data_IF_163145863964
#
_entry.id   IF_163145863964
#
_cell.length_a   1.000
_cell.length_b   1.000
_cell.length_c   1.000
_cell.angle_alpha   90.00
_cell.angle_beta   90.00
_cell.angle_gamma   90.00
#
_symmetry.space_group_name_H-M   'P 1'
#
loop_
_entity.id
_entity.type
_entity.pdbx_description
1 polymer ?
#
# COMPACT_ATOMS: atom_id res chain seq x y z
N UNK A 1 -28.45 1.44 -5.01
CA UNK A 1 -27.58 1.31 -3.70
C UNK A 1 -28.55 0.45 -2.84
N UNK A 2 -27.66 -0.79 -2.36
CA UNK A 2 -28.62 -1.63 -1.90
C UNK A 2 -29.42 -0.98 -0.08
N UNK A 3 -30.76 -1.19 -0.11
CA UNK A 3 -31.32 -0.45 1.21
C UNK A 3 -30.91 -1.10 2.62
N UNK A 4 -30.56 -0.21 3.39
CA UNK A 4 -29.72 -0.41 4.66
C UNK A 4 -30.74 -0.70 5.47
N UNK A 5 -30.41 -2.23 6.40
CA UNK A 5 -30.92 -2.86 6.89
C UNK A 5 -30.01 -3.61 8.18
N UNK A 6 -31.13 -3.40 9.18
CA UNK A 6 -30.11 -4.12 10.25
C UNK A 6 -28.95 -5.00 10.61
N UNK A 7 -29.09 -6.30 9.30
CA UNK A 7 -28.28 -7.40 9.24
C UNK A 7 -27.13 -7.39 8.14
N UNK A 8 -26.58 -6.20 7.65
CA UNK A 8 -25.74 -5.73 7.29
C UNK A 8 -23.95 -5.68 7.58
N UNK A 9 -23.35 -6.71 7.01
CA UNK A 9 -22.24 -6.51 7.94
C UNK A 9 -21.27 -5.38 7.18
N UNK A 10 -20.66 -4.50 8.63
CA UNK A 10 -20.10 -3.35 8.46
C UNK A 10 -18.55 -3.73 8.26
N UNK A 11 -18.12 -2.72 7.45
CA UNK A 11 -16.73 -2.54 7.25
C UNK A 11 -16.66 -1.10 7.18
N UNK A 12 -15.09 -0.65 7.56
CA UNK A 12 -15.14 0.75 7.91
C UNK A 12 -13.44 0.92 7.18
N UNK A 13 -13.09 2.32 7.13
CA UNK A 13 -11.85 2.93 7.08
C UNK A 13 -11.92 3.83 8.13
N UNK A 14 -10.46 3.79 8.78
CA UNK A 14 -9.76 5.38 9.52
C UNK A 14 -8.93 6.16 9.26
N UNK A 15 -9.21 7.45 9.08
CA UNK A 15 -8.05 8.30 8.89
C UNK A 15 -8.18 9.76 9.07
N UNK A 16 -7.08 10.67 9.10
CA UNK A 16 -7.23 11.72 10.19
C UNK A 16 -7.73 12.45 8.38
N UNK A 17 -8.23 12.21 6.94
CA UNK A 17 -8.68 12.60 6.05
C UNK A 17 -9.04 12.07 4.74
N UNK A 18 -10.06 10.96 5.13
CA UNK A 18 -10.95 9.92 4.59
C UNK A 18 -11.03 10.53 3.18
N UNK A 19 -11.00 9.19 2.11
CA UNK A 19 -11.51 9.63 0.53
C UNK A 19 -12.30 8.85 0.81
N UNK A 20 -12.88 9.00 -0.81
CA UNK A 20 -14.23 7.92 -1.35
C UNK A 20 -13.50 6.64 -2.02
N UNK A 21 -12.14 6.84 -2.12
CA UNK A 21 -11.92 5.50 -2.99
C UNK A 21 -12.20 4.11 -2.29
N UNK A 22 -11.88 3.93 -1.26
CA UNK A 22 -12.12 2.28 -0.32
C UNK A 22 -13.77 2.36 -0.29
N UNK A 23 -14.26 3.45 0.01
CA UNK A 23 -16.05 3.20 -0.02
C UNK A 23 -16.15 3.12 -1.50
N UNK A 24 -16.15 3.78 -2.63
CA UNK A 24 -16.83 3.16 -3.59
C UNK A 24 -15.90 1.89 -4.59
N UNK A 25 -14.77 1.59 -3.77
CA UNK A 25 -14.23 0.00 -3.94
C UNK A 25 -14.90 -1.07 -3.83
N UNK A 26 -15.13 -1.16 -2.03
CA UNK A 26 -15.84 -2.17 -1.58
C UNK A 26 -17.23 -2.09 -1.97
N UNK A 27 -17.86 -0.96 -1.55
CA UNK A 27 -19.24 -1.55 -1.96
C UNK A 27 -19.67 -1.78 -3.75
N UNK A 28 -18.81 -1.35 -4.30
CA UNK A 28 -19.43 -1.40 -5.76
C UNK A 28 -19.11 -3.66 -6.01
N UNK A 29 -17.62 -4.12 -5.35
CA UNK A 29 -17.92 -5.52 -5.08
C UNK A 29 -18.68 -6.09 -4.31
N UNK A 30 -19.52 -5.53 -3.17
CA UNK A 30 -20.09 -5.85 -2.63
C UNK A 30 -21.70 -6.28 -3.53
N UNK A 31 -22.43 -5.19 -3.72
CA UNK A 31 -23.40 -5.54 -4.85
C UNK A 31 -23.08 -6.39 -5.89
N UNK A 32 -21.82 -6.39 -6.83
CA UNK A 32 -21.60 -7.17 -7.48
C UNK A 32 -21.98 -8.53 -7.54
N UNK A 33 -20.96 -8.65 -6.07
CA UNK A 33 -21.33 -10.15 -5.30
C UNK A 33 -22.35 -10.78 -4.41
N UNK A 34 -23.70 -9.64 -4.53
CA UNK A 34 -24.89 -9.81 -3.97
C UNK A 34 -24.72 -9.92 -2.42
N UNK A 35 -23.50 -9.54 -1.41
CA UNK A 35 -23.54 -9.18 -0.29
C UNK A 35 -23.88 -8.48 0.59
N UNK A 36 -24.79 -8.77 1.59
CA UNK A 36 -25.58 -7.95 2.46
C UNK A 36 -24.45 -6.98 3.40
N UNK A 37 -23.54 -6.41 2.77
CA UNK A 37 -22.14 -5.72 3.41
C UNK A 37 -22.50 -4.28 3.15
N UNK A 38 -21.98 -3.69 3.70
CA UNK A 38 -21.57 -1.66 3.52
C UNK A 38 -19.89 -1.47 4.01
N UNK A 39 -19.56 -0.81 3.22
CA UNK A 39 -18.64 -0.24 3.80
C UNK A 39 -18.28 1.83 4.00
N UNK A 40 -18.12 2.29 4.93
CA UNK A 40 -18.50 3.70 5.07
C UNK A 40 -16.53 4.02 5.60
N UNK A 41 -16.29 5.22 5.33
CA UNK A 41 -14.95 6.06 5.64
C UNK A 41 -15.45 7.04 6.72
N UNK A 42 -14.74 7.07 7.52
CA UNK A 42 -14.48 7.85 9.01
C UNK A 42 -13.48 8.37 9.29
N UNK A 43 -13.25 10.08 9.75
CA UNK A 43 -12.56 10.34 10.77
C UNK A 43 -12.94 10.27 11.85
N UNK A 44 -11.92 9.72 12.67
CA UNK A 44 -11.77 9.17 14.13
C UNK A 44 -11.71 10.56 15.11
N UNK A 45 -12.37 11.40 16.26
CA UNK A 45 -12.14 12.24 16.44
C UNK A 45 -10.82 11.72 17.93
N UNK A 46 -11.21 10.28 18.48
CA UNK A 46 -9.95 9.42 19.10
C UNK A 46 -9.84 7.80 18.34
N UNK A 47 -8.77 7.73 18.18
CA UNK A 47 -8.58 6.37 17.73
C UNK A 47 -9.05 5.02 18.99
N UNK A 48 -8.47 5.65 20.36
CA UNK A 48 -8.81 4.35 20.87
C UNK A 48 -10.46 3.82 21.34
N UNK A 49 -11.47 4.78 20.94
CA UNK A 49 -12.53 4.97 21.24
C UNK A 49 -12.89 4.54 20.01
N UNK A 50 -12.79 4.35 18.80
CA UNK A 50 -13.07 4.15 17.57
C UNK A 50 -12.49 2.68 17.28
N UNK A 51 -11.54 2.05 18.01
CA UNK A 51 -11.03 0.89 17.99
C UNK A 51 -12.15 -0.03 18.69
N UNK A 52 -12.51 0.30 20.02
CA UNK A 52 -13.56 0.46 20.84
C UNK A 52 -14.40 -0.12 20.66
N UNK A 53 -14.76 0.98 19.41
CA UNK A 53 -16.39 0.75 18.55
C UNK A 53 -15.93 -0.50 17.44
N UNK A 54 -15.01 -0.97 16.60
CA UNK A 54 -14.83 -1.61 16.22
C UNK A 54 -15.03 -3.29 17.02
N UNK A 55 -14.49 -2.98 18.14
CA UNK A 55 -14.79 -4.61 18.92
C UNK A 55 -16.02 -4.30 19.17
N UNK A 56 -16.79 -3.15 19.86
CA UNK A 56 -17.78 -3.96 21.06
C UNK A 56 -19.31 -3.28 20.06
N UNK A 57 -18.99 -2.95 18.86
CA UNK A 57 -19.96 -2.83 17.56
C UNK A 57 -19.91 -4.26 16.73
N UNK A 58 -19.06 -5.02 17.29
CA UNK A 58 -18.81 -6.09 15.69
C UNK A 58 -18.60 -5.66 14.27
N UNK A 59 -17.87 -4.63 14.20
CA UNK A 59 -17.57 -4.31 12.90
C UNK A 59 -16.34 -5.38 12.27
N UNK A 60 -16.58 -5.38 11.27
CA UNK A 60 -15.97 -6.61 10.34
C UNK A 60 -14.48 -6.62 9.98
N UNK A 61 -14.46 -5.33 9.40
CA UNK A 61 -13.22 -4.76 8.88
C UNK A 61 -13.27 -3.53 8.68
N UNK A 62 -11.50 -3.13 9.15
CA UNK A 62 -11.34 -1.64 9.64
C UNK A 62 -9.94 -1.43 9.15
N UNK A 63 -10.13 -0.64 7.77
CA UNK A 63 -8.81 -0.01 7.24
C UNK A 63 -8.28 1.10 7.72
N UNK A 64 -6.95 0.94 8.18
CA UNK A 64 -6.35 2.08 9.07
C UNK A 64 -5.27 2.81 8.04
N UNK A 65 -5.46 4.11 7.87
CA UNK A 65 -5.09 5.13 6.98
C UNK A 65 -4.20 6.61 8.11
N UNK A 66 -3.37 7.30 7.56
CA UNK A 66 -2.63 7.78 8.22
C UNK A 66 -2.94 9.04 8.68
N UNK A 67 -2.60 8.94 10.27
CA UNK A 67 -1.30 8.79 10.65
C UNK A 67 -1.87 7.54 11.40
N UNK A 68 -2.45 7.12 11.84
CA UNK A 68 -3.16 5.75 12.72
C UNK A 68 -2.29 4.48 12.28
N UNK A 69 -1.61 4.04 11.84
CA UNK A 69 -0.97 2.87 11.02
C UNK A 69 0.24 2.49 12.35
N UNK A 70 0.67 3.50 13.44
CA UNK A 70 1.53 2.80 14.15
C UNK A 70 0.65 2.69 15.20
N UNK A 71 -0.12 3.61 15.57
CA UNK A 71 -0.81 4.12 17.07
C UNK A 71 -1.75 3.17 17.46
N UNK A 72 -2.42 2.19 16.11
CA UNK A 72 -3.09 0.97 16.38
C UNK A 72 -2.62 -0.39 16.89
N UNK A 73 -1.51 -0.36 17.10
CA UNK A 73 -0.56 -1.37 16.93
C UNK A 73 -0.71 -1.64 18.43
N UNK A 74 -1.16 -1.05 19.35
CA UNK A 74 -1.47 -0.78 21.18
C UNK A 74 -2.64 -1.46 21.24
N UNK A 75 -3.89 -1.53 20.50
CA UNK A 75 -4.81 -1.62 20.86
C UNK A 75 -5.52 -2.75 19.96
N UNK A 76 -4.98 -3.39 19.13
CA UNK A 76 -5.31 -4.94 18.49
C UNK A 76 -4.50 -6.42 19.19
N UNK A 77 -5.06 -6.99 18.97
CA UNK A 77 -4.62 -8.30 19.98
C UNK A 77 -3.76 -9.41 19.65
N UNK A 78 -3.37 -9.28 17.83
CA UNK A 78 -2.59 -10.10 17.24
C UNK A 78 -2.26 -9.55 15.90
N UNK A 79 -1.10 -9.73 15.58
CA UNK A 79 -0.56 -9.21 14.29
C UNK A 79 -0.59 -9.95 13.62
N UNK A 80 -0.39 -9.97 12.31
CA UNK A 80 0.00 -11.15 11.26
C UNK A 80 1.42 -10.58 11.08
N UNK A 81 2.18 -11.43 10.24
CA UNK A 81 3.47 -11.42 10.07
C UNK A 81 3.98 -10.15 8.98
N UNK A 82 3.08 -9.83 8.11
CA UNK A 82 3.18 -8.86 7.19
C UNK A 82 3.40 -7.55 8.02
N UNK A 83 2.17 -7.45 9.24
CA UNK A 83 2.00 -5.98 10.20
C UNK A 83 3.07 -6.13 10.87
N UNK A 84 3.85 -7.39 11.52
CA UNK A 84 5.02 -7.56 12.26
C UNK A 84 6.09 -6.92 11.71
N UNK A 85 6.65 -7.53 10.28
CA UNK A 85 7.73 -7.45 9.35
C UNK A 85 8.24 -5.60 9.61
N UNK A 86 7.45 -4.61 9.62
CA UNK A 86 7.42 -3.47 9.21
C UNK A 86 6.38 -2.35 10.64
N UNK A 87 6.03 -3.00 11.45
CA UNK A 87 5.33 -2.51 12.47
C UNK A 87 4.49 -1.09 12.23
N UNK A 88 3.59 -1.54 11.15
CA UNK A 88 2.83 -1.17 10.29
C UNK A 88 1.62 -1.56 10.09
N UNK A 89 0.19 -1.08 10.43
CA UNK A 89 -1.03 -2.17 10.25
C UNK A 89 -1.98 -0.93 9.49
N UNK A 90 -2.30 -1.82 8.38
CA UNK A 90 -3.11 -1.14 7.15
C UNK A 90 -4.38 -1.69 7.59
N UNK A 91 -5.20 -2.70 8.13
CA UNK A 91 -6.25 -3.56 8.31
C UNK A 91 -5.95 -4.25 9.29
N UNK A 92 -7.50 -4.29 9.96
CA UNK A 92 -7.71 -4.91 11.10
C UNK A 92 -8.85 -5.80 10.74
N UNK A 93 -8.85 -7.02 11.01
CA UNK A 93 -10.53 -7.93 11.12
C UNK A 93 -10.67 -7.90 12.65
N UNK A 94 -12.02 -8.12 12.57
CA UNK A 94 -12.46 -8.68 13.72
C UNK A 94 -13.44 -9.92 13.76
N UNK A 95 -12.96 -10.73 14.71
CA UNK A 95 -13.68 -11.93 14.33
C UNK A 95 -14.11 -12.29 15.79
N UNK A 96 -15.56 -11.99 16.53
CA UNK A 96 -16.16 -11.72 18.10
C UNK A 96 -15.30 -11.25 18.29
N UNK A 97 -14.61 -10.10 18.41
CA UNK A 97 -14.19 -9.43 19.46
C UNK A 97 -12.73 -9.68 19.11
N UNK A 98 -12.34 -10.54 18.56
CA UNK A 98 -10.67 -10.24 18.46
C UNK A 98 -10.48 -9.56 17.14
N UNK A 99 -8.84 -8.93 17.48
CA UNK A 99 -8.81 -7.93 16.53
C UNK A 99 -7.90 -8.47 15.88
N UNK A 100 -7.49 -8.99 14.63
CA UNK A 100 -6.04 -9.10 14.03
C UNK A 100 -6.17 -8.17 12.81
N UNK A 101 -4.47 -7.90 13.34
CA UNK A 101 -3.87 -6.77 12.17
C UNK A 101 -3.48 -7.49 10.96
N UNK A 102 -3.73 -6.66 10.12
CA UNK A 102 -2.64 -6.65 8.90
C UNK A 102 -1.90 -5.86 8.05
N UNK A 103 -0.86 -5.93 7.26
CA UNK A 103 -0.73 -5.04 5.89
C UNK A 103 -0.62 -5.21 5.08
N UNK A 104 -1.78 -5.05 4.07
CA UNK A 104 -1.95 -4.59 2.79
C UNK A 104 -0.73 -4.42 1.25
N UNK A 105 0.04 -3.14 2.22
CA UNK A 105 0.58 -2.30 1.46
C UNK A 105 2.04 -3.67 1.03
N UNK A 106 2.14 -4.07 2.26
CA UNK A 106 3.39 -5.47 1.79
C UNK A 106 2.95 -6.20 1.33
N UNK A 107 1.64 -7.32 1.16
CA UNK A 107 1.33 -7.89 0.59
C UNK A 107 1.33 -7.62 -0.97
N UNK A 108 0.64 -6.33 -1.45
CA UNK A 108 1.09 -5.69 -2.64
C UNK A 108 2.37 -6.07 -3.33
N UNK A 109 3.15 -5.26 -2.59
CA UNK A 109 4.69 -5.08 -2.75
C UNK A 109 5.27 -6.53 -3.22
N UNK A 110 5.21 -7.44 -2.51
CA UNK A 110 5.39 -9.11 -2.51
C UNK A 110 4.64 -9.33 -3.98
N UNK A 111 3.57 -9.32 -3.95
CA UNK A 111 2.81 -9.91 -4.72
C UNK A 111 3.35 -9.55 -6.46
N UNK A 112 3.65 -8.13 -6.60
CA UNK A 112 3.49 -7.15 -7.67
C UNK A 112 5.35 -7.75 -7.90
N UNK A 113 6.11 -7.50 -7.24
CA UNK A 113 7.41 -8.47 -7.75
C UNK A 113 7.08 -9.98 -8.10
N UNK A 114 6.54 -10.51 -7.36
CA UNK A 114 6.69 -11.95 -7.92
C UNK A 114 5.97 -12.32 -9.19
N UNK A 115 4.54 -11.43 -9.63
CA UNK A 115 3.66 -11.91 -10.57
C UNK A 115 4.83 -10.76 -11.64
N UNK A 116 5.35 -10.01 -11.31
CA UNK A 116 6.13 -9.43 -12.58
C UNK A 116 7.70 -10.30 -12.74
N UNK A 117 7.93 -11.30 -12.06
CA UNK A 117 8.81 -11.90 -12.10
C UNK A 117 10.28 -11.37 -12.13
N UNK A 118 10.38 -10.43 -10.79
CA UNK A 118 11.49 -9.32 -11.00
C UNK A 118 12.55 -10.34 -10.16
N UNK A 119 13.74 -10.51 -10.90
CA UNK A 119 14.73 -11.48 -10.63
C UNK A 119 15.68 -10.72 -8.95
N UNK A 120 15.47 -12.05 -8.41
CA UNK A 120 16.28 -11.37 -6.52
C UNK A 120 18.26 -11.45 -6.77
N UNK A 121 18.63 -11.96 -7.99
CA UNK A 121 19.82 -11.23 -7.86
C UNK A 121 20.15 -9.42 -8.46
N UNK A 122 18.84 -8.52 -8.69
CA UNK A 122 18.93 -7.77 -9.30
C UNK A 122 19.53 -6.69 -8.01
N UNK A 123 20.26 -5.76 -8.22
CA UNK A 123 20.78 -4.75 -7.65
C UNK A 123 19.21 -3.48 -7.34
N UNK A 124 19.25 -3.24 -6.45
CA UNK A 124 17.92 -2.37 -5.94
C UNK A 124 18.40 -1.04 -5.48
N UNK A 125 17.67 -0.03 -6.23
CA UNK A 125 17.72 1.08 -5.30
C UNK A 125 16.33 1.41 -4.61
N UNK A 126 15.93 1.74 -4.12
CA UNK A 126 14.87 2.67 -2.77
C UNK A 126 14.69 3.62 -2.85
N UNK A 127 13.80 4.37 -2.93
CA UNK A 127 13.65 5.88 -2.76
C UNK A 127 13.09 6.16 -1.70
N UNK A 128 13.37 6.85 -0.90
CA UNK A 128 12.35 6.81 0.41
C UNK A 128 12.39 6.22 1.42
N UNK A 129 11.75 6.68 3.09
CA UNK A 129 12.42 6.32 4.28
C UNK A 129 11.10 5.95 5.05
N UNK A 130 9.65 6.39 4.72
CA UNK A 130 8.11 6.29 5.23
C UNK A 130 7.97 4.90 5.55
N UNK A 131 6.60 4.99 5.70
CA UNK A 131 5.56 3.68 5.82
C UNK A 131 5.88 3.00 4.85
N UNK A 132 5.15 3.19 3.30
CA UNK A 132 5.02 2.17 2.08
C UNK A 132 7.17 2.21 2.31
N UNK A 133 8.44 2.82 2.46
CA UNK A 133 9.42 2.19 2.35
C UNK A 133 9.47 1.17 3.26
N UNK A 134 9.10 1.11 4.87
CA UNK A 134 9.15 0.11 5.60
C UNK A 134 8.51 -1.11 4.78
N UNK A 135 7.39 -1.35 4.11
CA UNK A 135 7.19 -2.42 3.31
C UNK A 135 7.72 -2.45 2.11
N UNK A 136 8.03 -1.70 1.30
CA UNK A 136 8.84 -2.20 0.60
C UNK A 136 9.90 -3.09 0.60
N UNK A 137 11.20 -2.06 1.57
CA UNK A 137 12.18 -3.38 1.85
C UNK A 137 12.22 -4.33 2.56
N UNK A 138 11.05 -4.20 3.36
CA UNK A 138 10.82 -5.96 3.86
C UNK A 138 10.19 -6.76 2.96
N UNK A 139 9.69 -6.21 2.02
CA UNK A 139 8.98 -7.62 0.83
C UNK A 139 10.38 -7.92 0.45
N UNK A 140 11.04 -6.61 -0.03
CA UNK A 140 12.38 -7.12 -0.70
C UNK A 140 13.33 -8.12 -0.03
N UNK A 141 13.79 -7.75 1.38
CA UNK A 141 14.07 -8.92 1.72
C UNK A 141 13.80 -10.12 1.96
N UNK A 142 12.20 -10.23 2.41
CA UNK A 142 11.37 -12.11 2.21
C UNK A 142 11.12 -12.32 1.09
N UNK A 143 11.67 -11.74 0.29
CA UNK A 143 11.46 -12.35 -1.36
C UNK A 143 12.79 -12.70 -1.69
N UNK A 144 14.13 -12.03 -0.46
CA UNK A 144 15.53 -12.84 -0.76
C UNK A 144 16.56 -12.19 -2.06
N UNK A 145 15.57 -11.06 -1.86
CA UNK A 145 17.16 -9.93 -2.50
C UNK A 145 17.76 -9.55 -1.54
N UNK A 146 19.35 -9.19 -2.01
CA UNK A 146 20.42 -9.12 -1.38
C UNK A 146 21.01 -7.93 -1.58
N UNK A 147 21.12 -7.19 -2.80
CA UNK A 147 21.31 -5.95 -3.11
C UNK A 147 20.35 -4.76 -3.16
N UNK A 148 20.41 -4.48 -2.23
CA UNK A 148 19.50 -3.48 -1.75
C UNK A 148 20.23 -2.02 -1.27
N UNK A 149 19.74 -0.77 -1.48
CA UNK A 149 20.13 0.56 -0.89
C UNK A 149 19.18 0.86 -0.99
N UNK A 150 18.45 1.36 0.61
CA UNK A 150 17.79 3.07 0.84
C UNK A 150 18.79 3.72 0.24
N UNK A 151 17.87 5.10 -0.08
CA UNK A 151 17.86 6.21 -0.36
C UNK A 151 17.11 7.31 0.33
N UNK A 152 17.41 7.83 1.12
CA UNK A 152 16.40 8.74 1.99
C UNK A 152 17.48 10.13 2.41
N UNK A 153 17.14 11.52 2.25
CA UNK A 153 17.20 12.82 2.64
C UNK A 153 17.23 12.96 4.40
N UNK A 154 16.67 12.11 4.93
CA UNK A 154 16.62 11.95 6.16
C UNK A 154 17.68 10.74 6.41
N UNK A 155 19.15 11.02 7.08
CA UNK A 155 19.97 10.13 7.15
C UNK A 155 19.50 9.31 8.26
N UNK A 156 19.17 9.77 9.34
CA UNK A 156 18.72 9.13 11.00
C UNK A 156 17.49 7.85 10.52
N UNK A 157 16.23 8.29 9.46
CA UNK A 157 15.32 7.24 9.24
C UNK A 157 15.91 6.26 8.37
N UNK A 158 16.84 6.94 7.44
CA UNK A 158 17.28 6.10 5.91
C UNK A 158 18.11 5.30 6.92
N UNK A 159 18.96 4.87 7.57
CA UNK A 159 20.02 4.34 7.94
C UNK A 159 19.41 2.98 9.01
N UNK A 160 18.26 3.50 10.19
CA UNK A 160 17.72 3.04 11.08
C UNK A 160 16.90 1.83 10.10
N UNK A 161 16.16 1.94 8.86
CA UNK A 161 15.43 1.38 7.59
C UNK A 161 16.09 0.31 7.08
N UNK A 162 17.45 1.09 6.51
CA UNK A 162 18.41 0.14 6.17
C UNK A 162 19.40 -0.42 6.72
N UNK A 163 19.85 -0.35 8.21
CA UNK A 163 20.47 -1.78 8.99
C UNK A 163 19.30 -2.25 9.43
N UNK A 164 17.95 -2.37 9.96
CA UNK A 164 17.41 -3.17 10.22
C UNK A 164 16.94 -4.47 9.18
N UNK A 165 17.22 -4.38 7.93
CA UNK A 165 17.30 -6.19 7.22
C UNK A 165 18.34 -5.82 6.51
N UNK A 166 19.88 -5.09 7.18
CA UNK A 166 21.10 -5.71 6.63
C UNK A 166 20.97 -5.04 5.60
N UNK A 167 20.56 -3.92 4.85
CA UNK A 167 21.01 -3.45 3.42
C UNK A 167 21.66 -2.13 3.86
N UNK A 168 21.96 -1.51 2.62
CA UNK A 168 22.99 0.07 2.27
C UNK A 168 22.03 1.20 2.30
N UNK A 169 22.58 2.12 2.90
CA UNK A 169 21.89 3.71 2.38
C UNK A 169 22.59 4.66 2.21
N UNK A 170 22.01 5.53 1.23
CA UNK A 170 22.44 6.97 0.51
C UNK A 170 21.80 7.68 0.86
N UNK A 171 22.46 8.84 1.14
CA UNK A 171 21.32 9.97 1.22
C UNK A 171 20.95 10.27 0.05
N UNK A 172 21.19 9.99 -1.21
CA UNK A 172 21.55 10.22 -2.76
C UNK A 172 21.24 9.44 -3.44
N UNK A 173 20.94 9.51 -4.99
CA UNK A 173 21.24 8.44 -6.11
C UNK A 173 22.64 9.03 -6.50
N UNK A 174 22.72 9.80 -6.91
CA UNK A 174 24.55 10.20 -6.77
C UNK A 174 25.12 9.35 -8.16
N UNK A 175 24.61 9.40 -9.38
CA UNK A 175 24.83 8.76 -10.42
C UNK A 175 25.07 6.98 -10.21
N UNK A 176 24.12 7.05 -8.90
CA UNK A 176 23.58 5.77 -9.00
C UNK A 176 22.90 4.64 -10.31
N UNK A 177 23.50 3.63 -9.91
CA UNK A 177 22.30 2.67 -11.15
C UNK A 177 22.23 1.18 -10.56
N UNK A 178 20.90 0.44 -10.68
CA UNK A 178 20.81 -0.58 -10.23
C UNK A 178 19.64 -1.26 -10.97
N UNK A 179 19.68 -2.15 -11.03
CA UNK A 179 18.33 -3.09 -12.08
C UNK A 179 17.19 -3.20 -11.96
N UNK A 180 16.57 -2.64 -10.97
CA UNK A 180 15.39 -2.44 -10.11
C UNK A 180 15.70 -0.77 -9.48
N UNK A 181 14.71 0.19 -9.85
CA UNK A 181 14.56 1.32 -9.16
C UNK A 181 13.20 1.19 -8.35
N UNK A 182 12.99 2.06 -7.70
CA UNK A 182 11.31 2.20 -7.10
C UNK A 182 11.56 3.41 -5.66
N UNK A 183 10.56 4.34 -6.47
CA UNK A 183 10.00 4.88 -5.87
C UNK A 183 8.59 4.97 -4.70
N UNK A 184 9.39 5.05 -3.44
CA UNK A 184 8.45 5.53 -1.75
C UNK A 184 7.95 6.47 -1.69
N UNK A 185 8.15 7.83 -2.29
CA UNK A 185 8.47 9.04 -1.64
C UNK A 185 6.48 9.25 -2.43
N UNK A 186 6.69 10.60 -2.19
CA UNK A 186 5.15 11.46 -3.00
C UNK A 186 5.84 12.11 -3.99
N UNK A 187 7.07 11.85 -4.48
CA UNK A 187 7.46 12.57 -5.42
C UNK A 187 6.38 12.06 -6.77
N UNK A 188 6.44 12.87 -7.62
CA UNK A 188 5.80 12.55 -8.94
C UNK A 188 3.83 12.60 -8.43
N UNK A 189 3.59 12.57 -7.29
CA UNK A 189 2.08 12.42 -6.86
C UNK A 189 1.30 13.85 -7.01
N UNK A 190 -0.11 13.87 -7.69
CA UNK A 190 -0.74 14.91 -8.04
C UNK A 190 -1.14 15.59 -6.77
N UNK A 191 -1.12 17.19 -6.86
CA UNK A 191 -0.82 17.89 -5.98
C UNK A 191 0.05 17.82 -4.96
N UNK A 192 1.31 17.16 -4.64
CA UNK A 192 2.03 17.56 -3.78
C UNK A 192 3.32 18.87 -4.49
N UNK A 193 4.26 18.92 -3.50
CA UNK A 193 5.30 19.81 -3.81
C UNK A 193 6.00 19.30 -4.75
N UNK A 194 6.46 18.30 -5.24
CA UNK A 194 7.39 17.51 -6.18
C UNK A 194 6.25 16.65 -7.16
N UNK A 195 5.13 17.33 -7.68
CA UNK A 195 4.21 16.51 -8.65
C UNK A 195 4.93 16.19 -10.28
N UNK A 196 5.92 17.19 -10.27
CA UNK A 196 6.36 17.42 -11.88
C UNK A 196 7.41 16.97 -11.99
N UNK A 197 8.21 16.36 -10.80
CA UNK A 197 9.75 16.04 -10.69
C UNK A 197 9.52 14.57 -11.12
N UNK A 198 11.00 13.98 -11.41
CA UNK A 198 11.45 13.08 -11.67
C UNK A 198 11.64 12.22 -9.99
N UNK A 199 11.20 11.18 -9.88
CA UNK A 199 12.22 10.79 -8.62
C UNK A 199 13.22 10.14 -8.85
N UNK A 200 14.04 9.62 -9.56
CA UNK A 200 15.06 9.08 -10.03
C UNK A 200 15.53 9.75 -11.01
N UNK A 201 17.03 10.22 -11.49
CA UNK A 201 17.80 10.89 -13.02
C UNK A 201 17.42 9.70 -13.98
N UNK A 202 17.69 10.95 -15.06
CA UNK A 202 17.28 9.69 -16.31
C UNK A 202 18.15 8.83 -16.75
N UNK A 203 19.40 8.70 -16.25
CA UNK A 203 20.68 7.89 -16.25
C UNK A 203 19.99 6.46 -15.71
N UNK A 204 19.91 6.79 -14.12
CA UNK A 204 19.37 5.65 -13.07
C UNK A 204 17.93 4.45 -14.54
N UNK A 205 17.08 5.55 -14.68
CA UNK A 205 16.30 5.27 -15.63
C UNK A 205 16.29 4.08 -16.37
N UNK A 206 17.65 4.93 -17.21
CA UNK A 206 17.99 4.39 -18.69
C UNK A 206 18.50 3.23 -18.21
N UNK A 207 19.34 2.78 -17.15
CA UNK A 207 19.83 2.02 -17.06
C UNK A 207 19.21 0.29 -16.64
N UNK A 208 18.25 1.19 -15.58
CA UNK A 208 17.21 0.14 -15.01
C UNK A 208 16.44 -0.47 -15.80
N UNK A 209 16.19 -2.09 -15.52
CA UNK A 209 15.76 -3.18 -15.87
C UNK A 209 14.14 -3.14 -16.08
N UNK A 210 13.78 -2.67 -14.93
CA UNK A 210 12.23 -2.50 -14.19
C UNK A 210 12.49 -1.05 -13.62
N UNK A 211 11.09 -0.45 -13.35
CA UNK A 211 10.58 0.76 -12.97
C UNK A 211 9.59 0.62 -12.00
N UNK A 212 9.91 0.70 -10.70
CA UNK A 212 8.80 0.84 -9.62
C UNK A 212 8.24 1.95 -9.22
N UNK A 213 6.90 2.61 -9.28
CA UNK A 213 6.36 4.04 -8.91
C UNK A 213 5.17 3.55 -7.52
N UNK A 214 5.34 3.56 -6.56
CA UNK A 214 4.14 3.33 -5.60
C UNK A 214 3.19 4.79 -5.93
N UNK A 215 3.47 5.62 -6.28
CA UNK A 215 2.29 6.75 -6.55
C UNK A 215 1.34 6.59 -7.20
N UNK A 216 0.16 6.21 -6.98
CA UNK A 216 -0.87 5.96 -7.19
C UNK A 216 -1.60 7.01 -8.04
N UNK A 217 -1.33 8.01 -7.81
CA UNK A 217 -2.07 9.42 -8.18
C UNK A 217 -0.92 10.51 -9.21
N UNK A 218 -1.47 11.06 -10.16
CA UNK A 218 -1.43 10.15 -10.94
C UNK A 218 -0.87 8.68 -11.14
N UNK A 219 -1.36 7.48 -12.23
CA UNK A 219 -1.60 6.46 -12.44
C UNK A 219 0.19 6.56 -13.66
N UNK A 220 -0.18 7.41 -14.52
CA UNK A 220 1.18 7.80 -15.02
C UNK A 220 2.04 9.30 -14.47
N UNK A 221 2.80 8.86 -13.31
CA UNK A 221 3.69 9.59 -13.02
C UNK A 221 5.09 10.14 -14.23
N UNK A 222 5.38 11.54 -13.56
CA UNK A 222 6.23 11.58 -14.53
C UNK A 222 7.63 10.76 -14.39
N UNK A 223 7.88 9.46 -13.32
CA UNK A 223 8.56 8.53 -13.39
C UNK A 223 8.05 7.25 -14.27
N UNK A 224 6.98 6.75 -14.25
CA UNK A 224 6.09 5.91 -14.89
C UNK A 224 6.29 6.73 -16.50
N UNK A 225 6.02 7.49 -17.39
CA UNK A 225 5.96 8.01 -18.50
C UNK A 225 7.35 7.97 -18.82
N UNK A 226 8.60 8.79 -17.94
CA UNK A 226 9.94 8.49 -18.63
C UNK A 226 10.50 6.94 -18.85
N UNK A 227 10.02 6.00 -17.99
CA UNK A 227 9.94 4.67 -18.06
C UNK A 227 9.48 4.45 -19.24
N UNK A 228 8.31 4.52 -19.55
CA UNK A 228 7.70 3.64 -21.40
C UNK A 228 8.61 4.57 -22.24
N UNK A 229 8.62 6.21 -22.02
CA UNK A 229 9.55 6.59 -23.12
C UNK A 229 10.65 5.69 -23.23
N UNK A 230 11.62 5.42 -22.41
CA UNK A 230 12.67 4.29 -22.23
C UNK A 230 12.62 3.03 -22.55
N UNK A 231 11.15 2.97 -23.22
CA UNK A 231 10.82 1.35 -23.16
C UNK A 231 11.36 0.40 -22.18
N UNK A 232 10.99 0.99 -20.91
CA UNK A 232 11.51 -0.37 -19.69
C UNK A 232 9.56 -0.77 -18.89
N UNK A 233 10.12 -2.18 -18.50
CA UNK A 233 8.72 -2.49 -17.91
C UNK A 233 8.77 -1.65 -16.69
N UNK A 234 7.24 -1.55 -16.19
CA UNK A 234 6.87 -1.00 -14.78
C UNK A 234 5.62 -1.45 -14.30
N UNK A 235 5.97 -0.97 -13.09
CA UNK A 235 5.33 -1.52 -11.57
C UNK A 235 4.41 -0.02 -11.28
N UNK A 236 3.26 -0.42 -11.26
CA UNK A 236 2.85 0.86 -11.14
C UNK A 236 2.29 1.37 -9.33
N UNK A 237 1.94 2.51 -9.24
CA UNK A 237 1.25 2.48 -7.81
C UNK A 237 -0.11 2.49 -7.86
N UNK A 238 -1.10 2.70 -9.17
CA UNK A 238 -1.83 2.18 -9.30
C UNK A 238 -2.48 0.67 -9.23
N UNK A 239 -1.46 -0.33 -9.57
CA UNK A 239 -1.77 -1.99 -9.34
C UNK A 239 -1.41 -2.09 -7.92
N UNK A 240 -0.59 -1.34 -7.04
CA UNK A 240 -0.32 -1.18 -5.30
C UNK A 240 -1.99 -0.98 -4.93
N UNK A 241 -2.30 0.18 -5.15
CA UNK A 241 -3.74 0.41 -4.50
C UNK A 241 -4.68 -0.64 -4.42
N UNK A 242 -4.62 -1.34 -5.82
CA UNK A 242 -5.64 -2.13 -6.36
C UNK A 242 -5.80 -3.22 -5.65
N UNK A 243 -4.57 -3.84 -5.73
CA UNK A 243 -4.25 -5.20 -4.72
C UNK A 243 -4.72 -5.14 -3.58
N UNK A 244 -3.99 -3.49 -2.95
CA UNK A 244 -4.22 -3.91 -1.33
C UNK A 244 -5.49 -3.28 -0.97
N UNK A 245 -6.56 -2.95 -1.75
CA UNK A 245 -7.85 -3.12 -1.77
C UNK A 245 -8.69 -4.14 -1.60
N UNK A 246 -8.35 -4.70 -2.56
CA UNK A 246 -8.47 -6.56 -3.10
C UNK A 246 -8.17 -7.19 -1.92
N UNK A 247 -6.65 -7.51 -1.58
CA UNK A 247 -6.82 -8.28 -0.02
C UNK A 247 -7.51 -7.59 1.25
N UNK A 248 -7.56 -6.25 1.27
CA UNK A 248 -8.10 -6.05 2.21
C UNK A 248 -9.64 -6.14 2.27
N UNK A 249 -10.61 -6.67 0.66
CA UNK A 249 -11.61 -7.08 0.77
C UNK A 249 -11.74 -8.72 0.78
N UNK A 250 -11.36 -9.72 0.82
CA UNK A 250 -10.66 -11.09 0.57
C UNK A 250 -10.40 -11.36 2.54
N UNK A 251 -9.80 -10.46 3.20
CA UNK A 251 -9.75 -10.61 4.49
C UNK A 251 -11.03 -10.11 4.79
N UNK A 252 -11.65 -9.71 4.90
CA UNK A 252 -13.40 -9.22 5.20
C UNK A 252 -13.93 -10.15 5.45
N UNK A 253 -14.47 -11.01 3.83
CA UNK A 253 -15.30 -11.24 3.62
C UNK A 253 -14.85 -12.91 3.24
N UNK A 254 -13.69 -13.32 2.91
CA UNK A 254 -13.44 -14.78 2.55
C UNK A 254 -13.76 -14.90 1.42
N UNK A 255 -14.12 -13.95 0.10
CA UNK A 255 -14.24 -14.30 -1.50
C UNK A 255 -13.39 -13.34 -1.70
N UNK A 256 -12.92 -14.08 -2.67
CA UNK A 256 -11.87 -13.43 -3.74
C UNK A 256 -12.56 -13.20 -5.46
N UNK A 257 -12.95 -12.06 -5.44
CA UNK A 257 -13.43 -11.49 -6.69
C UNK A 257 -12.37 -11.54 -7.94
N UNK A 258 -13.04 -12.19 -9.12
CA UNK A 258 -12.50 -12.26 -10.47
C UNK A 258 -12.12 -11.35 -11.16
N UNK A 259 -11.04 -11.03 -11.90
CA UNK A 259 -10.17 -9.99 -12.51
C UNK A 259 -11.48 -9.05 -12.75
N UNK A 260 -12.33 -9.59 -13.68
CA UNK A 260 -13.03 -8.97 -14.11
C UNK A 260 -13.86 -7.80 -13.17
N UNK A 261 -14.42 -8.68 -11.79
CA UNK A 261 -14.95 -7.66 -11.27
C UNK A 261 -14.39 -6.60 -10.51
N UNK A 262 -12.49 -7.13 -10.34
CA UNK A 262 -11.69 -6.36 -10.23
C UNK A 262 -11.45 -4.57 -10.28
N UNK A 263 -11.84 -4.95 -11.80
CA UNK A 263 -11.28 -4.25 -12.78
C UNK A 263 -12.45 -3.03 -12.70
N UNK A 264 -13.88 -3.18 -12.94
CA UNK A 264 -14.95 -2.80 -13.34
C UNK A 264 -14.89 -2.23 -11.47
N UNK A 265 -14.42 -2.26 -10.35
CA UNK A 265 -14.55 -2.05 -8.87
C UNK A 265 -13.35 -0.70 -8.88
N UNK A 266 -12.67 -1.04 -9.68
CA UNK A 266 -11.34 0.03 -9.87
C UNK A 266 -12.19 1.49 -10.49
N UNK A 267 -12.44 1.15 -11.89
CA UNK A 267 -12.80 1.79 -12.73
C UNK A 267 -13.90 2.62 -11.82
N UNK A 268 -14.84 2.33 -11.52
CA UNK A 268 -16.07 2.83 -10.88
C UNK A 268 -15.28 3.76 -9.25
N UNK A 269 -14.00 3.25 -8.78
CA UNK A 269 -13.98 4.02 -8.26
C UNK A 269 -13.31 5.08 -8.41
N UNK A 270 -12.26 4.74 -9.47
CA UNK A 270 -11.66 6.14 -10.24
C UNK A 270 -12.47 7.26 -10.99
N UNK A 271 -14.05 7.28 -11.58
CA UNK A 271 -15.04 7.80 -12.14
C UNK A 271 -15.62 9.02 -11.06
N UNK A 272 -14.79 9.57 -10.30
CA UNK A 272 -15.27 10.68 -9.67
C UNK A 272 -15.95 11.80 -10.17
#
# INVERSE_FOLDING_TARGET
MPILNKDMTLCISLSARPSNNGTRFHNHLYGQLDLNWIYKAFAPTNLEQAIAGVRGLGIRGCAISMPYKEDVIALVDEMDPSAKAIDSVNTIVNTDGHLKAYNTDYTAIEQLLATNAVPTDYSVLVQGAGGMAKATVAALRDGGFKDVTVIARNEAAGRALAGQYGFQWRAAVDGGTADLIINVTPIGMAGGAEADSLAFPAEAIEAARVVFDVVALPAETPLIRAARVAGKPVITGAEVATIQALEQFVLYTGVRPTPEQVRAAEEFMRAQ
#
